data_IF_109048445515
#
_entry.id   IF_109048445515
#
_cell.length_a   1.000
_cell.length_b   1.000
_cell.length_c   1.000
_cell.angle_alpha   90.00
_cell.angle_beta   90.00
_cell.angle_gamma   90.00
#
_symmetry.space_group_name_H-M   'P 1'
#
loop_
_entity.id
_entity.type
_entity.pdbx_description
1 polymer ?
#
# COMPACT_ATOMS: atom_id res chain seq x y z
N UNK A 1 -15.77 -91.63 -13.80
CA UNK A 1 -15.84 -91.43 -15.43
C UNK A 1 -16.55 -90.39 -15.53
N UNK A 2 -15.66 -89.20 -16.20
CA UNK A 2 -14.75 -88.84 -16.86
C UNK A 2 -14.54 -87.95 -16.64
N UNK A 3 -13.34 -87.34 -16.05
CA UNK A 3 -12.66 -85.69 -16.25
C UNK A 3 -13.11 -85.02 -17.41
N UNK A 4 -13.46 -84.67 -18.00
CA UNK A 4 -13.00 -83.50 -19.46
C UNK A 4 -12.67 -82.03 -18.61
N UNK A 5 -11.39 -81.98 -19.45
CA UNK A 5 -10.75 -80.58 -19.02
C UNK A 5 -10.81 -80.11 -19.94
N UNK A 6 -11.66 -78.54 -19.77
CA UNK A 6 -11.66 -77.36 -20.53
C UNK A 6 -10.65 -76.09 -20.38
N UNK A 7 -9.93 -76.14 -20.68
CA UNK A 7 -8.70 -74.89 -21.54
C UNK A 7 -9.57 -73.43 -21.68
N UNK A 8 -10.10 -72.66 -20.67
CA UNK A 8 -10.00 -70.97 -21.16
C UNK A 8 -9.45 -70.17 -20.78
N UNK A 9 -8.69 -69.84 -22.28
CA UNK A 9 -7.98 -69.00 -21.92
C UNK A 9 -7.85 -67.48 -21.97
N UNK A 10 -7.90 -66.86 -20.35
CA UNK A 10 -7.94 -65.57 -20.05
C UNK A 10 -6.98 -64.52 -20.66
N UNK A 11 -7.72 -63.78 -21.75
CA UNK A 11 -7.47 -63.08 -22.30
C UNK A 11 -7.13 -61.77 -22.05
N UNK A 12 -5.51 -61.40 -21.40
CA UNK A 12 -5.38 -60.36 -20.83
C UNK A 12 -5.53 -59.10 -21.76
N UNK A 13 -5.90 -57.57 -21.18
CA UNK A 13 -6.00 -56.24 -22.03
C UNK A 13 -4.80 -56.68 -22.69
N UNK A 14 -4.72 -55.85 -24.27
CA UNK A 14 -3.35 -56.24 -24.88
C UNK A 14 -2.50 -54.87 -24.50
N UNK A 15 -1.09 -55.27 -24.23
CA UNK A 15 0.21 -54.57 -23.54
C UNK A 15 0.14 -53.16 -24.09
N UNK A 16 -0.50 -52.78 -24.98
CA UNK A 16 -0.57 -51.14 -25.57
C UNK A 16 -1.23 -50.33 -24.42
N UNK A 17 -2.56 -50.93 -24.17
CA UNK A 17 -3.27 -50.39 -23.34
C UNK A 17 -3.08 -49.81 -22.19
N UNK A 18 -2.09 -50.85 -21.91
CA UNK A 18 -1.12 -50.53 -20.21
C UNK A 18 0.26 -49.66 -20.24
N UNK A 19 0.53 -49.90 -21.47
CA UNK A 19 1.29 -48.83 -22.13
C UNK A 19 0.96 -47.51 -22.31
N UNK A 20 -0.21 -47.35 -22.64
CA UNK A 20 -0.78 -45.59 -22.79
C UNK A 20 -1.00 -45.33 -21.41
N UNK A 21 -1.53 -45.95 -20.89
CA UNK A 21 -1.89 -45.10 -18.82
C UNK A 21 -0.37 -45.20 -18.37
N UNK A 22 0.31 -46.09 -18.52
CA UNK A 22 1.50 -45.57 -18.04
C UNK A 22 2.40 -44.51 -18.46
N UNK A 23 2.05 -44.04 -19.82
CA UNK A 23 2.81 -42.69 -20.45
C UNK A 23 1.91 -41.73 -20.18
N UNK A 24 0.04 -41.87 -19.93
CA UNK A 24 -0.47 -40.57 -19.96
C UNK A 24 -0.11 -40.42 -17.55
N UNK A 25 -0.12 -41.39 -17.23
CA UNK A 25 0.58 -41.08 -15.53
C UNK A 25 2.13 -40.18 -15.67
N UNK A 26 2.85 -40.79 -16.67
CA UNK A 26 3.97 -40.61 -16.55
C UNK A 26 4.07 -38.38 -16.79
N UNK A 27 3.44 -38.47 -17.79
CA UNK A 27 2.78 -36.75 -18.70
C UNK A 27 2.52 -36.09 -17.05
N UNK A 28 1.71 -36.36 -16.85
CA UNK A 28 0.90 -35.68 -15.57
C UNK A 28 1.82 -35.44 -14.28
N UNK A 29 2.41 -36.27 -14.02
CA UNK A 29 3.84 -36.44 -13.10
C UNK A 29 4.31 -35.10 -13.67
N UNK A 30 4.92 -35.49 -14.84
CA UNK A 30 6.19 -34.42 -15.44
C UNK A 30 5.17 -32.88 -15.23
N UNK A 31 4.50 -32.62 -15.84
CA UNK A 31 3.25 -31.62 -16.25
C UNK A 31 3.52 -31.23 -14.61
N UNK A 32 3.05 -31.77 -13.46
CA UNK A 32 2.90 -31.19 -12.17
C UNK A 32 3.92 -30.95 -11.65
N UNK A 33 5.58 -31.37 -12.25
CA UNK A 33 6.85 -31.18 -11.96
C UNK A 33 7.12 -30.27 -12.29
N UNK A 34 6.27 -29.26 -13.60
CA UNK A 34 7.22 -28.26 -14.54
C UNK A 34 6.33 -27.28 -14.03
N UNK A 35 5.31 -27.34 -13.58
CA UNK A 35 4.29 -26.60 -12.82
C UNK A 35 4.88 -25.90 -11.04
N UNK A 36 5.34 -27.19 -10.35
CA UNK A 36 5.77 -27.16 -9.14
C UNK A 36 7.86 -26.57 -9.20
N UNK A 37 8.05 -26.32 -10.61
CA UNK A 37 9.77 -25.55 -10.57
C UNK A 37 8.87 -24.51 -11.06
N UNK A 38 7.70 -23.74 -11.70
CA UNK A 38 7.67 -22.64 -12.40
C UNK A 38 7.28 -21.80 -10.94
N UNK A 39 6.73 -22.77 -10.20
CA UNK A 39 5.99 -21.70 -8.34
C UNK A 39 7.27 -21.53 -7.95
N UNK A 40 8.53 -22.55 -7.87
CA UNK A 40 9.64 -22.33 -6.87
C UNK A 40 10.45 -22.06 -7.54
N UNK A 41 10.92 -21.54 -8.90
CA UNK A 41 11.90 -21.13 -9.71
C UNK A 41 11.22 -19.72 -10.73
N UNK A 42 10.34 -18.55 -10.36
CA UNK A 42 10.34 -17.72 -10.92
C UNK A 42 11.13 -17.29 -11.81
N UNK A 43 10.85 -17.48 -13.60
CA UNK A 43 11.67 -16.57 -14.37
C UNK A 43 12.54 -15.25 -13.81
N UNK A 44 14.07 -15.58 -13.87
CA UNK A 44 14.82 -13.97 -13.58
C UNK A 44 14.15 -12.72 -14.73
N UNK A 45 13.93 -12.99 -15.56
CA UNK A 45 13.19 -12.19 -16.59
C UNK A 45 12.05 -11.42 -16.26
N UNK A 46 11.43 -12.76 -15.19
CA UNK A 46 10.13 -11.90 -14.75
C UNK A 46 10.37 -11.02 -13.30
N UNK A 47 11.29 -10.85 -12.91
CA UNK A 47 11.69 -10.51 -11.63
C UNK A 47 12.40 -8.84 -12.38
N UNK A 48 11.58 -8.10 -11.30
CA UNK A 48 11.69 -6.56 -11.40
C UNK A 48 13.27 -6.03 -10.98
N UNK A 49 13.59 -4.94 -11.51
CA UNK A 49 14.68 -4.72 -11.73
C UNK A 49 15.37 -4.22 -10.80
N UNK A 50 14.84 -4.19 -10.01
CA UNK A 50 14.88 -3.51 -8.13
C UNK A 50 13.92 -3.90 -7.36
N UNK A 51 14.02 -4.22 -6.27
CA UNK A 51 12.90 -4.89 -5.17
C UNK A 51 12.12 -3.86 -4.58
N UNK A 52 10.88 -3.84 -5.30
CA UNK A 52 9.99 -3.55 -4.35
C UNK A 52 10.27 -2.40 -3.05
N UNK A 53 10.22 -1.15 -2.75
CA UNK A 53 10.31 -0.24 -1.59
C UNK A 53 9.45 -0.92 -0.47
N UNK A 54 9.81 -0.40 0.73
CA UNK A 54 9.24 -0.82 1.83
C UNK A 54 7.74 -0.07 1.79
N UNK A 55 7.44 1.12 1.21
CA UNK A 55 6.21 1.42 0.94
C UNK A 55 5.21 0.92 -0.03
N UNK A 56 5.65 0.25 -0.85
CA UNK A 56 5.13 -0.55 -2.27
C UNK A 56 4.58 -1.55 -1.91
N UNK A 57 6.01 -2.38 -0.75
CA UNK A 57 5.29 -3.85 -0.56
C UNK A 57 4.26 -3.87 0.71
N UNK A 58 4.29 -2.96 1.47
CA UNK A 58 3.62 -3.17 2.88
C UNK A 58 2.52 -1.98 3.19
N UNK A 59 2.32 -1.12 1.65
CA UNK A 59 1.28 -0.10 1.69
C UNK A 59 0.12 -0.08 0.55
N UNK A 60 -0.98 0.11 1.10
CA UNK A 60 -1.63 0.54 -0.45
C UNK A 60 -1.83 2.19 -0.79
N UNK A 61 -1.40 2.30 -1.90
CA UNK A 61 -1.52 4.16 -1.82
C UNK A 61 -2.73 5.02 -2.18
N UNK A 62 -3.20 5.68 -1.64
CA UNK A 62 -4.87 6.50 -1.55
C UNK A 62 -4.08 7.93 -1.97
N UNK A 63 -4.94 8.72 -2.78
CA UNK A 63 -4.74 9.83 -2.72
C UNK A 63 -5.87 10.67 -2.62
N UNK A 64 -5.57 12.15 -2.43
CA UNK A 64 -6.97 13.15 -2.21
C UNK A 64 -6.46 13.99 -2.88
N UNK A 65 -6.93 14.27 -3.82
CA UNK A 65 -6.69 15.42 -4.83
C UNK A 65 -7.38 16.80 -4.31
N UNK A 66 -6.80 17.87 -4.99
CA UNK A 66 -7.29 19.37 -4.33
C UNK A 66 -7.85 19.32 -3.25
N UNK A 67 -7.39 19.12 -2.09
CA UNK A 67 -8.33 18.80 -0.74
C UNK A 67 -8.63 20.15 -0.32
N UNK A 68 -9.87 20.34 -0.21
CA UNK A 68 -10.27 22.14 -0.43
C UNK A 68 -9.82 23.00 -0.56
N UNK A 69 -8.59 23.20 -1.62
CA UNK A 69 -7.99 23.57 -2.15
C UNK A 69 -7.33 23.16 -3.48
N UNK A 70 -7.23 23.56 -4.69
CA UNK A 70 -6.46 23.20 -5.76
C UNK A 70 -4.98 23.21 -5.78
N UNK A 71 -4.93 22.45 -6.24
CA UNK A 71 -3.17 21.71 -5.72
C UNK A 71 -2.78 21.22 -4.41
N UNK A 72 -3.40 21.50 -3.42
CA UNK A 72 -3.07 20.94 -2.32
C UNK A 72 -3.53 19.39 -2.52
N UNK A 73 -2.84 18.51 -3.01
CA UNK A 73 -2.41 17.03 -3.01
C UNK A 73 -2.00 16.41 -1.96
N UNK A 74 -2.66 15.66 -1.41
CA UNK A 74 -2.39 14.76 -0.71
C UNK A 74 -2.43 13.07 -0.36
N UNK A 75 -1.38 12.04 -0.16
CA UNK A 75 -1.23 10.80 -0.27
C UNK A 75 -1.89 10.04 0.96
N UNK A 76 -2.37 9.20 1.30
CA UNK A 76 -3.03 8.65 2.37
C UNK A 76 -2.50 6.54 2.07
N UNK A 77 -0.95 6.89 2.50
CA UNK A 77 -1.06 5.32 2.30
C UNK A 77 -1.26 4.20 3.78
N UNK A 78 -1.82 3.26 3.25
CA UNK A 78 -2.53 2.22 4.22
C UNK A 78 -1.84 1.41 4.33
N UNK A 79 -1.80 0.63 5.39
CA UNK A 79 -0.85 -0.63 6.24
C UNK A 79 -1.70 -1.50 6.04
N UNK A 80 -1.70 -2.63 6.24
CA UNK A 80 -2.86 -3.69 6.24
C UNK A 80 -3.30 -3.69 8.13
N UNK A 81 -2.22 -3.69 8.53
CA UNK A 81 -2.99 -3.27 10.25
C UNK A 81 -4.09 -2.48 10.36
N UNK A 82 -4.05 -1.15 9.08
CA UNK A 82 -4.74 -0.79 9.88
C UNK A 82 -4.65 1.25 10.05
N UNK A 83 -3.30 1.07 9.69
CA UNK A 83 -2.71 2.34 10.10
C UNK A 83 -2.48 3.52 8.61
N UNK A 84 -2.80 4.42 8.61
CA UNK A 84 -3.00 5.71 7.90
C UNK A 84 -1.72 6.50 7.55
N UNK A 85 -0.56 6.53 6.98
CA UNK A 85 0.28 7.57 7.04
C UNK A 85 -0.25 8.53 5.98
N UNK A 86 0.09 9.80 6.08
CA UNK A 86 -0.49 10.96 5.37
C UNK A 86 1.02 11.84 5.47
N UNK A 87 0.79 12.12 3.86
CA UNK A 87 1.48 13.39 3.71
C UNK A 87 1.45 13.99 2.35
N UNK A 88 2.73 15.42 1.90
CA UNK A 88 2.03 15.59 0.53
C UNK A 88 2.02 15.00 -0.69
N UNK A 89 1.39 14.86 -1.53
CA UNK A 89 1.09 14.07 -2.79
C UNK A 89 2.59 14.72 -3.89
N UNK A 90 3.66 14.06 -4.36
CA UNK A 90 5.01 14.97 -5.27
C UNK A 90 4.28 15.91 -6.26
N UNK A 91 2.73 16.27 -6.77
CA UNK A 91 1.96 17.01 -7.49
C UNK A 91 1.70 18.30 -6.64
N UNK A 92 1.92 18.18 -5.52
CA UNK A 92 1.24 19.20 -4.51
C UNK A 92 2.06 20.78 -4.74
N UNK A 93 1.58 21.71 -4.48
CA UNK A 93 1.91 22.98 -4.65
C UNK A 93 2.88 23.80 -3.80
N UNK A 94 2.96 23.51 -2.66
CA UNK A 94 4.17 23.29 -1.90
C UNK A 94 5.57 22.85 -2.36
N UNK A 95 5.31 21.53 -2.58
CA UNK A 95 6.97 20.76 -3.38
C UNK A 95 7.01 21.89 -4.68
N UNK A 96 6.32 22.53 -5.50
CA UNK A 96 6.70 23.07 -6.71
C UNK A 96 6.81 25.28 -6.63
N UNK A 97 6.84 25.38 -5.37
CA UNK A 97 6.82 26.46 -5.58
C UNK A 97 8.63 26.61 -5.06
N UNK A 98 9.15 27.98 -5.69
CA UNK A 98 9.85 28.20 -6.16
C UNK A 98 11.03 28.52 -4.58
N UNK A 99 12.16 27.66 -4.15
CA UNK A 99 13.15 27.08 -2.64
C UNK A 99 11.96 25.86 -2.07
N UNK A 100 10.91 25.81 -2.09
CA UNK A 100 10.50 24.30 -1.79
C UNK A 100 10.28 24.72 -0.41
N UNK A 101 9.56 24.07 0.75
CA UNK A 101 9.30 23.64 2.01
C UNK A 101 10.82 24.50 2.78
N UNK A 102 9.94 25.37 3.40
CA UNK A 102 11.23 26.23 4.66
C UNK A 102 10.97 25.72 5.79
N UNK A 103 10.17 25.92 6.23
CA UNK A 103 9.59 25.75 7.59
C UNK A 103 8.37 24.66 7.48
N UNK A 104 7.46 24.22 8.86
CA UNK A 104 6.92 23.48 9.26
C UNK A 104 5.67 23.48 10.74
N UNK A 105 5.41 23.59 10.57
CA UNK A 105 4.40 24.43 12.47
C UNK A 105 3.25 23.20 12.69
N UNK A 106 3.36 22.73 13.39
CA UNK A 106 2.38 21.65 13.76
C UNK A 106 0.91 22.53 14.62
N UNK A 107 1.12 23.70 14.93
CA UNK A 107 0.84 24.50 15.83
C UNK A 107 -0.24 25.25 15.00
N UNK A 108 -1.12 24.24 14.93
CA UNK A 108 -2.80 24.38 14.38
C UNK A 108 -3.92 24.77 14.85
N UNK A 109 -4.51 26.08 15.07
CA UNK A 109 -5.58 26.16 15.92
C UNK A 109 -5.11 26.60 17.40
N UNK A 110 -5.52 25.76 18.64
CA UNK A 110 -5.55 26.25 19.74
C UNK A 110 -5.10 24.92 20.48
N UNK A 111 -4.15 24.35 19.70
CA UNK A 111 -3.24 22.92 20.44
C UNK A 111 -2.28 22.78 19.21
N UNK A 112 -0.81 22.50 19.82
CA UNK A 112 0.10 21.84 19.06
C UNK A 112 0.20 20.43 18.94
N UNK A 113 0.09 20.12 17.46
CA UNK A 113 -0.16 18.70 17.83
C UNK A 113 1.13 17.89 18.25
N UNK A 114 2.50 18.36 17.72
CA UNK A 114 3.25 17.73 18.15
C UNK A 114 3.64 17.49 19.62
N UNK A 115 2.71 17.95 20.49
CA UNK A 115 2.87 18.17 22.20
C UNK A 115 1.83 16.61 22.52
N UNK A 116 1.00 16.13 21.34
CA UNK A 116 0.15 14.75 21.47
C UNK A 116 0.88 13.80 21.72
N UNK A 117 1.35 13.05 22.69
CA UNK A 117 1.80 11.72 23.13
C UNK A 117 0.51 10.69 23.48
N UNK A 118 0.41 9.71 22.06
CA UNK A 118 -0.54 8.71 22.80
C UNK A 118 0.66 7.72 23.06
N UNK A 119 -0.39 7.40 24.34
CA UNK A 119 0.36 6.24 25.55
C UNK A 119 -0.51 4.98 25.71
N UNK A 120 -0.11 3.55 26.25
CA UNK A 120 -0.55 2.29 26.50
C UNK A 120 -1.53 1.86 25.39
N UNK A 121 -2.05 0.76 25.89
CA UNK A 121 -3.08 0.04 24.91
C UNK A 121 -4.30 0.41 24.27
N UNK A 122 -4.54 1.71 25.46
CA UNK A 122 -5.70 1.92 25.22
C UNK A 122 -5.83 3.18 24.40
N UNK A 123 -4.71 3.94 23.70
CA UNK A 123 -4.15 5.13 23.49
C UNK A 123 -4.55 6.31 23.81
N UNK A 124 -4.28 6.33 25.30
CA UNK A 124 -4.70 7.24 26.17
C UNK A 124 -4.01 8.68 25.73
N UNK A 125 -5.09 9.77 25.27
CA UNK A 125 -4.48 10.82 24.87
C UNK A 125 -4.57 11.01 23.52
N UNK A 126 -5.01 10.37 23.06
CA UNK A 126 -5.18 10.35 21.37
C UNK A 126 -6.36 10.99 21.08
N UNK A 127 -6.44 11.77 20.40
CA UNK A 127 -7.28 13.06 19.69
C UNK A 127 -7.72 12.12 18.76
N UNK A 128 -8.92 12.49 18.47
CA UNK A 128 -10.16 12.04 17.40
C UNK A 128 -10.31 13.43 16.04
N UNK A 129 -9.42 13.32 14.69
CA UNK A 129 -9.89 14.18 14.17
C UNK A 129 -10.75 13.56 12.76
N UNK A 130 -11.05 14.98 12.72
CA UNK A 130 -12.30 14.43 11.02
C UNK A 130 -11.02 14.60 9.94
N UNK A 131 -11.99 14.56 8.59
CA UNK A 131 -10.94 14.68 7.23
C UNK A 131 -10.25 15.65 6.96
N UNK A 132 -11.20 16.82 7.10
CA UNK A 132 -10.78 18.55 7.26
C UNK A 132 -10.29 18.74 8.39
N UNK A 133 -9.84 18.38 9.51
CA UNK A 133 -9.01 18.52 10.29
C UNK A 133 -7.33 18.99 9.83
N UNK A 134 -6.88 20.11 10.39
CA UNK A 134 -5.26 20.85 10.44
C UNK A 134 -4.75 19.82 11.35
N UNK A 135 -3.25 19.50 10.59
CA UNK A 135 -2.48 19.18 11.30
C UNK A 135 -1.15 19.55 11.13
N UNK A 136 -0.78 20.29 10.16
CA UNK A 136 0.05 21.49 10.31
C UNK A 136 -0.07 22.33 8.94
N UNK A 137 0.59 23.47 9.50
CA UNK A 137 1.15 24.74 8.02
C UNK A 137 2.78 23.92 7.41
N UNK A 138 2.36 23.90 6.17
CA UNK A 138 4.29 23.89 5.36
C UNK A 138 4.20 25.01 5.08
N UNK A 139 5.34 26.25 5.46
CA UNK A 139 5.61 27.20 5.14
C UNK A 139 6.53 27.37 3.73
N UNK A 140 6.42 27.82 3.04
CA UNK A 140 7.50 28.15 1.54
C UNK A 140 8.26 29.81 1.90
N UNK A 141 8.87 29.82 0.68
CA UNK A 141 9.34 31.68 1.26
C UNK A 141 8.17 32.43 1.18
N UNK A 142 7.00 32.47 0.37
CA UNK A 142 6.14 33.16 0.26
C UNK A 142 4.87 33.17 1.00
N UNK A 143 4.51 32.02 0.91
CA UNK A 143 3.11 30.92 1.02
C UNK A 143 3.08 30.09 2.17
N UNK A 144 2.12 30.00 2.47
CA UNK A 144 1.89 28.72 3.46
C UNK A 144 0.26 27.75 3.07
N UNK A 145 0.86 26.43 3.59
CA UNK A 145 -0.32 25.66 3.10
C UNK A 145 -0.89 24.77 4.24
N UNK A 146 -2.10 24.93 4.33
CA UNK A 146 -2.23 23.90 5.40
C UNK A 146 -2.53 22.67 4.89
N UNK A 147 -1.87 21.43 6.13
CA UNK A 147 -2.35 19.94 5.78
C UNK A 147 -3.11 19.74 6.71
N UNK A 148 -4.47 18.59 5.72
CA UNK A 148 -5.22 18.02 6.42
C UNK A 148 -5.53 17.00 6.48
N UNK A 149 -5.85 16.26 7.66
CA UNK A 149 -6.31 14.72 8.18
C UNK A 149 -6.64 13.93 6.75
N UNK A 150 -7.13 14.40 5.72
CA UNK A 150 -7.86 13.01 4.96
C UNK A 150 -9.05 12.51 5.41
N UNK A 151 -8.29 11.60 6.63
CA UNK A 151 -9.39 10.45 6.87
C UNK A 151 -9.61 11.27 8.48
N UNK A 152 -10.97 10.16 8.49
CA UNK A 152 -11.18 10.56 10.34
C UNK A 152 -10.59 9.29 10.85
N UNK A 153 -10.06 9.66 11.93
CA UNK A 153 -9.48 8.48 12.60
C UNK A 153 -8.80 9.40 13.95
N UNK A 154 -8.25 8.54 15.19
CA UNK A 154 -6.84 9.24 16.16
C UNK A 154 -5.62 9.36 15.70
N UNK A 155 -5.27 10.45 15.92
CA UNK A 155 -4.12 10.93 15.67
C UNK A 155 -3.16 10.31 16.81
N UNK A 156 -2.12 9.30 16.10
CA UNK A 156 -0.98 8.93 17.11
C UNK A 156 0.11 9.06 16.81
N UNK A 157 0.86 10.01 15.80
CA UNK A 157 1.89 10.61 16.02
C UNK A 157 2.05 11.61 14.76
N UNK A 158 2.66 12.96 14.96
CA UNK A 158 3.31 13.30 14.02
C UNK A 158 4.96 13.63 13.58
N UNK A 159 5.72 13.64 12.49
CA UNK A 159 6.74 13.78 12.26
C UNK A 159 7.52 14.91 12.91
N UNK A 160 7.85 14.99 14.18
CA UNK A 160 8.37 15.80 14.40
C UNK A 160 9.74 16.34 14.23
N UNK A 161 10.57 15.48 13.30
CA UNK A 161 11.52 16.15 12.76
C UNK A 161 11.73 17.14 11.67
N UNK A 162 10.52 17.06 11.09
CA UNK A 162 10.14 18.33 10.11
C UNK A 162 10.22 19.85 10.83
N UNK A 163 10.11 19.96 12.00
CA UNK A 163 10.33 21.04 12.83
C UNK A 163 11.98 21.36 12.59
N UNK A 164 12.68 20.55 12.60
CA UNK A 164 14.09 20.50 12.45
C UNK A 164 14.49 20.89 11.19
N UNK A 165 14.03 20.07 10.56
CA UNK A 165 14.34 19.53 9.21
C UNK A 165 13.14 19.65 7.98
N UNK A 166 13.11 20.61 7.62
CA UNK A 166 11.77 20.60 6.71
C UNK A 166 12.33 20.40 5.28
N UNK A 167 13.56 20.69 4.79
CA UNK A 167 14.08 20.03 3.76
C UNK A 167 13.86 18.42 3.59
N UNK A 168 13.65 17.46 4.20
CA UNK A 168 12.83 15.67 4.25
C UNK A 168 11.57 16.34 3.58
N UNK A 169 10.43 17.09 3.16
CA UNK A 169 9.54 17.14 2.08
C UNK A 169 9.56 17.57 1.05
N UNK A 170 11.16 18.38 0.87
CA UNK A 170 11.54 18.18 -0.31
C UNK A 170 12.11 17.12 -0.96
N UNK A 171 13.05 16.45 -0.01
CA UNK A 171 14.09 15.37 -0.85
C UNK A 171 13.39 14.10 -0.87
N UNK A 172 11.89 13.72 0.39
CA UNK A 172 11.51 12.62 0.22
C UNK A 172 10.31 12.85 1.15
N UNK A 173 9.60 14.02 0.56
CA UNK A 173 8.17 13.87 0.64
C UNK A 173 7.28 12.50 1.00
N UNK A 174 7.32 11.28 -0.06
CA UNK A 174 6.70 10.29 0.53
C UNK A 174 6.98 9.35 1.04
N UNK A 175 8.05 9.61 2.07
CA UNK A 175 8.99 8.80 2.83
C UNK A 175 9.13 9.01 3.87
N UNK A 176 10.64 9.11 4.36
CA UNK A 176 11.11 10.03 5.58
C UNK A 176 10.53 11.42 6.01
N UNK A 177 9.31 12.20 4.94
CA UNK A 177 8.80 13.30 4.96
C UNK A 177 7.69 13.44 5.18
N UNK A 178 7.17 12.12 5.62
CA UNK A 178 5.62 11.87 6.14
C UNK A 178 5.29 12.86 6.86
N UNK A 179 3.94 13.21 7.34
CA UNK A 179 3.39 14.63 8.03
C UNK A 179 2.76 13.76 9.57
N UNK A 180 2.15 13.06 9.69
CA UNK A 180 1.17 12.24 10.53
C UNK A 180 0.83 10.78 10.25
N UNK A 181 0.17 9.72 11.37
CA UNK A 181 0.33 8.53 11.60
C UNK A 181 -1.18 9.00 12.13
N UNK A 182 -2.32 8.73 11.52
CA UNK A 182 -3.64 7.97 11.88
C UNK A 182 -3.86 6.53 11.82
N UNK A 183 -5.42 6.49 12.97
CA UNK A 183 -5.62 5.12 12.92
C UNK A 183 -7.12 5.54 12.57
N UNK A 184 -7.57 5.23 11.61
CA UNK A 184 -9.24 4.78 11.74
C UNK A 184 -10.07 4.02 12.30
N UNK A 185 -10.59 3.67 12.57
CA UNK A 185 -11.89 3.52 12.60
C UNK A 185 -12.32 2.15 11.46
N UNK A 186 -11.90 0.84 11.96
CA UNK A 186 -12.53 -0.36 10.79
C UNK A 186 -13.90 0.24 9.98
N UNK A 187 -14.84 0.54 10.85
CA UNK A 187 -16.31 0.68 10.43
C UNK A 187 -15.92 2.20 9.22
N UNK A 188 -15.26 3.02 9.40
CA UNK A 188 -15.75 4.47 8.48
C UNK A 188 -14.44 4.04 7.70
N UNK A 189 -13.59 3.33 7.17
CA UNK A 189 -12.35 3.01 6.29
C UNK A 189 -14.00 2.60 4.89
N UNK A 190 -14.06 2.03 4.79
CA UNK A 190 -15.23 1.69 3.18
C UNK A 190 -16.02 3.33 3.10
N UNK A 191 -16.13 4.08 3.40
CA UNK A 191 -16.67 5.44 3.98
C UNK A 191 -15.11 6.54 3.56
N UNK A 192 -14.13 6.45 3.68
CA UNK A 192 -12.77 7.35 3.67
C UNK A 192 -12.68 6.79 2.32
N UNK A 193 -12.32 5.33 1.65
CA UNK A 193 -11.80 4.77 0.76
C UNK A 193 -12.40 5.19 -0.42
N UNK A 194 -14.70 5.45 0.03
CA UNK A 194 -14.74 6.08 -1.60
C UNK A 194 -14.92 7.34 -1.85
N UNK A 195 -13.82 8.17 -0.83
CA UNK A 195 -13.75 9.57 -1.19
C UNK A 195 -12.58 9.73 -1.31
N UNK A 196 -11.42 8.89 -1.79
CA UNK A 196 -9.84 8.83 -2.37
C UNK A 196 -9.80 7.78 -3.26
N UNK A 197 -8.81 8.62 -4.27
CA UNK A 197 -8.49 7.80 -5.54
C UNK A 197 -7.19 7.03 -5.46
N UNK A 198 -7.31 5.82 -5.95
CA UNK A 198 -6.27 4.75 -6.34
C UNK A 198 -4.82 5.59 -6.88
N UNK A 199 -3.71 4.81 -6.83
CA UNK A 199 -2.60 5.21 -7.29
C UNK A 199 -2.97 5.08 -8.97
N UNK A 200 -3.59 4.88 -9.74
CA UNK A 200 -3.93 4.65 -10.85
C UNK A 200 -4.49 5.35 -11.25
N UNK A 201 -5.40 6.33 -10.75
CA UNK A 201 -6.69 7.06 -11.15
C UNK A 201 -6.45 7.96 -10.51
N UNK A 202 -5.55 8.57 -10.06
CA UNK A 202 -4.40 9.54 -9.30
C UNK A 202 -3.47 10.00 -10.66
N UNK A 203 -2.64 9.34 -11.19
CA UNK A 203 -1.47 9.25 -11.98
C UNK A 203 -2.63 9.34 -13.41
N UNK A 204 -3.80 9.20 -13.63
CA UNK A 204 -4.70 9.63 -14.79
C UNK A 204 -5.33 10.89 -14.78
N UNK A 205 -5.25 11.43 -13.56
CA UNK A 205 -6.08 12.80 -13.41
C UNK A 205 -5.13 13.66 -13.22
N UNK A 206 -3.78 13.50 -13.10
CA UNK A 206 -2.66 14.68 -12.91
C UNK A 206 -1.74 14.24 -14.05
N UNK A 207 -1.78 13.38 -15.20
CA UNK A 207 -1.59 13.28 -16.63
C UNK A 207 0.17 13.04 -16.17
N UNK A 208 0.24 11.73 -15.64
CA UNK A 208 1.84 11.69 -15.05
C UNK A 208 2.43 10.32 -15.67
N UNK A 209 1.42 9.91 -17.23
CA UNK A 209 2.23 8.72 -17.77
C UNK A 209 3.13 9.36 -19.12
#
# INVERSE_FOLDING_TARGET
MEEEINTGNSSSPPYSDQQEKVKEEQEVVKEEEEELHKLLVPDIRDLPLTPPSVVDSNYVSFFAPDFIKPGHDQYVYRHANGLCVIGLAPTHVALKEEGGVTAIDFNVGKSDRSAIKVTGKRKKNAQHFEPNSALCKVCTNDNFYIVRCCVKGSLLEVNERLIKQPGLLNSSASREGYIAIIMPKPTDWPKIKSSLLSFEDYEKLKDLS
#
